data_IF_891662090201
#
_entry.id   IF_891662090201
#
_cell.length_a   1.000
_cell.length_b   1.000
_cell.length_c   1.000
_cell.angle_alpha   90.00
_cell.angle_beta   90.00
_cell.angle_gamma   90.00
#
_symmetry.space_group_name_H-M   'P 1'
#
loop_
_entity.id
_entity.type
_entity.pdbx_description
1 polymer ?
#
# COMPACT_ATOMS: atom_id res chain seq x y z
N UNK A 1 11.24 13.70 -16.90
CA UNK A 1 11.34 12.37 -16.90
C UNK A 1 10.18 11.83 -15.97
N UNK A 2 9.48 10.67 -16.87
CA UNK A 2 8.55 10.01 -15.96
C UNK A 2 8.98 8.83 -14.86
N UNK A 3 8.28 8.88 -14.20
CA UNK A 3 8.89 8.13 -12.65
C UNK A 3 7.80 6.70 -13.09
N UNK A 4 8.06 5.73 -14.10
CA UNK A 4 7.78 4.71 -14.24
C UNK A 4 7.45 4.01 -13.28
N UNK A 5 7.45 3.86 -12.36
CA UNK A 5 7.62 3.10 -11.24
C UNK A 5 6.23 3.61 -10.08
N UNK A 6 6.89 4.61 -10.03
CA UNK A 6 5.74 5.08 -9.61
C UNK A 6 4.20 5.17 -10.04
N UNK A 7 4.15 5.02 -11.25
CA UNK A 7 3.27 4.58 -12.34
C UNK A 7 2.53 3.43 -12.39
N UNK A 8 3.86 2.28 -12.10
CA UNK A 8 3.33 0.97 -12.51
C UNK A 8 2.43 0.42 -10.82
N UNK A 9 3.15 1.35 -9.33
CA UNK A 9 2.68 1.29 -8.18
C UNK A 9 1.08 2.04 -8.11
N UNK A 10 1.12 3.12 -8.83
CA UNK A 10 -0.43 3.49 -8.99
C UNK A 10 -1.45 2.98 -9.71
N UNK A 11 -1.58 2.21 -10.42
CA UNK A 11 -2.03 0.73 -10.97
C UNK A 11 -2.37 -0.06 -10.22
N UNK A 12 -1.53 -0.72 -9.54
CA UNK A 12 -1.53 -1.96 -8.40
C UNK A 12 -2.62 -0.92 -7.22
N UNK A 13 -2.36 0.11 -6.53
CA UNK A 13 -2.84 0.59 -5.73
C UNK A 13 -4.47 0.60 -6.16
N UNK A 14 -4.53 1.73 -7.32
CA UNK A 14 -6.02 2.13 -7.50
C UNK A 14 -6.93 0.56 -7.67
N UNK A 15 -6.65 -0.44 -7.79
CA UNK A 15 -7.42 -1.68 -7.81
C UNK A 15 -7.64 -1.55 -6.64
N UNK A 16 -6.76 -1.69 -5.57
CA UNK A 16 -7.17 -1.99 -4.02
C UNK A 16 -7.68 -0.64 -3.52
N UNK A 17 -7.89 0.46 -3.69
CA UNK A 17 -8.51 1.38 -3.36
C UNK A 17 -10.16 1.47 -4.35
N UNK A 18 -10.35 1.35 -5.30
CA UNK A 18 -11.47 1.09 -5.36
C UNK A 18 -12.27 0.08 -5.12
N UNK A 19 -11.41 -1.11 -4.55
CA UNK A 19 -12.52 -2.48 -4.11
C UNK A 19 -12.35 -1.94 -2.32
N UNK A 20 -11.68 -1.24 -1.93
CA UNK A 20 -11.64 -1.09 -0.30
C UNK A 20 -10.97 -2.28 0.09
N UNK A 21 -9.67 -2.89 -0.37
CA UNK A 21 -9.38 -3.99 0.24
C UNK A 21 -8.09 -3.85 1.01
N UNK A 22 -8.06 -4.02 1.63
CA UNK A 22 -6.97 -3.56 2.87
C UNK A 22 -5.53 -4.35 1.94
N UNK A 23 -4.11 -3.29 2.46
CA UNK A 23 -2.96 -4.07 1.55
C UNK A 23 -2.02 -4.08 2.11
N UNK A 24 -1.09 -4.92 2.07
CA UNK A 24 0.23 -4.87 2.75
C UNK A 24 1.47 -4.75 1.51
N UNK A 25 2.82 -3.83 1.75
CA UNK A 25 3.49 -3.46 1.01
C UNK A 25 4.90 -3.03 1.84
N UNK A 26 6.36 -3.28 0.99
CA UNK A 26 7.01 -2.56 1.92
C UNK A 26 7.80 -1.97 1.05
N UNK A 27 8.15 -0.64 1.70
CA UNK A 27 9.17 0.47 1.21
C UNK A 27 10.34 -0.26 0.81
N UNK A 28 11.31 0.25 0.18
CA UNK A 28 13.00 -0.03 -0.49
C UNK A 28 13.83 0.30 0.71
N UNK A 29 13.45 0.95 2.06
CA UNK A 29 14.12 0.80 2.78
C UNK A 29 13.78 -0.50 3.76
N UNK A 30 13.28 -1.05 3.36
CA UNK A 30 12.73 -2.26 4.08
C UNK A 30 11.41 -2.57 5.39
N UNK A 31 10.99 -1.52 5.31
CA UNK A 31 10.12 -1.06 6.35
C UNK A 31 8.41 -1.29 5.44
N UNK A 32 7.73 -2.20 6.41
CA UNK A 32 6.38 -3.01 6.20
C UNK A 32 5.49 -2.08 7.01
N UNK A 33 4.20 -1.95 5.88
CA UNK A 33 3.04 -1.02 5.79
C UNK A 33 2.10 -2.17 5.54
N UNK A 34 0.57 -1.96 6.24
CA UNK A 34 -0.78 -2.34 6.02
C UNK A 34 -1.77 -1.91 6.72
N UNK A 35 -2.43 -1.87 5.83
CA UNK A 35 -3.69 -0.59 5.98
C UNK A 35 -4.61 -0.78 4.91
N UNK A 36 -5.46 -0.03 4.81
CA UNK A 36 -6.44 0.96 3.74
C UNK A 36 -6.29 1.80 3.12
N UNK A 37 -6.14 2.09 1.46
CA UNK A 37 -5.67 3.19 0.96
C UNK A 37 -6.94 4.24 0.99
N UNK A 38 -6.71 5.24 1.72
CA UNK A 38 -7.62 6.10 1.55
C UNK A 38 -7.61 7.36 0.56
N UNK A 39 -6.08 7.40 0.07
CA UNK A 39 -6.19 8.57 -0.90
C UNK A 39 -5.11 7.91 -2.12
N UNK A 40 -5.09 8.23 -3.08
CA UNK A 40 -4.12 8.10 -4.16
C UNK A 40 -4.06 9.24 -5.01
N UNK A 41 -2.96 9.66 -5.40
CA UNK A 41 -2.74 10.46 -6.68
C UNK A 41 -1.85 10.48 -8.04
N UNK A 42 -2.42 10.03 -8.93
CA UNK A 42 -1.64 9.88 -10.15
C UNK A 42 -0.41 10.98 -10.79
N UNK A 43 -1.13 12.35 -10.45
CA UNK A 43 -0.07 13.43 -10.88
C UNK A 43 1.16 13.83 -9.90
N UNK A 44 1.06 13.71 -8.72
CA UNK A 44 1.94 13.55 -7.42
C UNK A 44 2.39 12.32 -7.11
N UNK A 45 2.31 11.13 -7.53
CA UNK A 45 2.61 9.95 -7.60
C UNK A 45 2.46 9.58 -5.59
N UNK A 46 1.62 9.76 -5.24
CA UNK A 46 1.16 9.92 -3.82
C UNK A 46 0.48 8.53 -3.53
N UNK A 47 0.20 8.11 -2.52
CA UNK A 47 -0.87 7.90 -1.58
C UNK A 47 -0.78 7.87 -0.26
N UNK A 48 -2.16 8.07 0.40
CA UNK A 48 -2.54 8.36 2.35
C UNK A 48 -2.84 6.88 1.93
N UNK A 49 -2.69 5.96 3.06
CA UNK A 49 -2.77 4.51 3.92
C UNK A 49 -3.28 5.22 5.09
N UNK A 50 -4.86 4.61 5.73
CA UNK A 50 -4.76 4.30 6.54
C UNK A 50 -4.35 3.44 7.41
N UNK A 51 -2.77 3.19 8.08
CA UNK A 51 -2.66 1.97 8.90
C UNK A 51 -2.81 1.82 10.22
N UNK A 52 -2.97 0.59 10.29
CA UNK A 52 -3.61 -0.39 11.13
C UNK A 52 -3.86 -0.36 12.71
N UNK A 53 -2.11 0.54 13.02
CA UNK A 53 -1.34 0.88 14.27
C UNK A 53 -0.96 2.13 14.64
N UNK A 54 -1.25 2.85 13.13
CA UNK A 54 -0.13 4.08 13.01
C UNK A 54 -0.99 5.21 12.65
N UNK A 55 -1.80 4.90 11.65
CA UNK A 55 -3.10 5.84 11.80
C UNK A 55 -2.72 6.30 10.27
N UNK A 56 -3.20 7.67 9.84
CA UNK A 56 -3.32 7.93 8.67
C UNK A 56 -1.83 8.65 8.38
N UNK A 57 -1.20 7.78 6.86
CA UNK A 57 0.51 7.99 6.63
C UNK A 57 -0.03 8.42 5.04
N UNK A 58 0.94 8.98 4.70
CA UNK A 58 1.53 9.04 3.33
C UNK A 58 2.75 8.73 2.99
N UNK A 59 2.59 8.24 1.45
CA UNK A 59 3.68 8.01 0.95
C UNK A 59 3.89 7.57 -0.27
N UNK A 60 4.98 7.98 -0.69
CA UNK A 60 5.52 8.09 -2.32
C UNK A 60 5.69 6.62 -2.86
N UNK A 61 5.08 7.09 -4.20
CA UNK A 61 4.76 5.04 -4.87
C UNK A 61 5.87 4.99 -5.21
N UNK A 62 7.21 6.07 -6.04
CA UNK A 62 8.46 5.88 -6.02
C UNK A 62 9.64 4.46 -5.17
N UNK A 63 8.62 4.71 -3.47
CA UNK A 63 9.37 4.27 -2.64
C UNK A 63 9.09 2.99 -1.89
N UNK A 64 7.82 2.39 -2.93
CA UNK A 64 7.20 1.37 -2.54
C UNK A 64 7.75 -0.17 -3.65
N UNK A 65 8.63 -0.94 -2.66
CA UNK A 65 8.79 -2.23 -3.45
C UNK A 65 7.87 -2.83 -4.25
N UNK A 66 7.49 -3.04 -5.78
CA UNK A 66 6.68 -3.35 -6.49
C UNK A 66 6.06 -4.68 -6.20
N UNK A 67 7.14 -5.62 -6.03
CA UNK A 67 6.68 -7.30 -6.17
C UNK A 67 6.21 -7.52 -4.80
N UNK A 68 6.41 -6.39 -3.95
CA UNK A 68 5.41 -6.38 -2.20
C UNK A 68 4.19 -5.73 -2.11
N UNK A 69 3.41 -5.35 -2.91
CA UNK A 69 1.93 -5.15 -3.46
C UNK A 69 1.40 -6.04 -2.97
N UNK A 70 0.41 -6.78 -2.26
CA UNK A 70 -0.30 -7.74 -2.03
C UNK A 70 -1.59 -7.31 -1.05
N UNK A 71 -2.88 -7.93 -1.23
CA UNK A 71 -3.84 -8.07 -0.41
C UNK A 71 -3.35 -8.43 1.28
N UNK A 72 -3.74 -7.25 2.03
CA UNK A 72 -3.69 -7.71 3.60
C UNK A 72 -4.77 -8.77 4.00
N UNK A 73 -4.53 -10.19 4.30
CA UNK A 73 -5.31 -10.79 4.76
C UNK A 73 -5.74 -11.27 6.35
N UNK A 74 -6.22 -10.48 7.07
CA UNK A 74 -6.35 -11.29 8.55
C UNK A 74 -6.76 -12.37 8.80
N UNK A 75 -5.57 -13.13 8.91
CA UNK A 75 -5.99 -14.82 9.26
C UNK A 75 -6.27 -14.81 11.44
N UNK A 76 -7.45 -14.22 12.31
CA UNK A 76 -7.39 -14.80 13.05
C UNK A 76 -6.30 -16.05 13.50
N UNK A 77 -5.54 -16.14 14.21
CA UNK A 77 -5.04 -17.10 14.39
C UNK A 77 -5.88 -18.19 15.48
N UNK A 78 -5.84 -19.33 14.80
CA UNK A 78 -6.58 -20.50 15.64
C UNK A 78 -6.83 -20.44 16.86
N UNK A 79 -6.88 -20.51 17.97
CA UNK A 79 -6.63 -20.44 19.03
C UNK A 79 -6.27 -22.03 19.29
N UNK A 80 -5.01 -22.53 19.71
CA UNK A 80 -4.73 -24.27 19.38
C UNK A 80 -5.20 -24.30 21.21
N UNK A 81 -6.29 -24.92 21.11
CA UNK A 81 -6.89 -25.56 22.55
C UNK A 81 -5.99 -26.75 23.09
#
# INVERSE_FOLDING_TARGET
MINDKGLRNYRNFLYYFEKRIAVHFSLENGEWHNGTVIDINEEKLTLVLMEFKKGELPFLLENIKEDSIKPFVYKPREEVE
#
